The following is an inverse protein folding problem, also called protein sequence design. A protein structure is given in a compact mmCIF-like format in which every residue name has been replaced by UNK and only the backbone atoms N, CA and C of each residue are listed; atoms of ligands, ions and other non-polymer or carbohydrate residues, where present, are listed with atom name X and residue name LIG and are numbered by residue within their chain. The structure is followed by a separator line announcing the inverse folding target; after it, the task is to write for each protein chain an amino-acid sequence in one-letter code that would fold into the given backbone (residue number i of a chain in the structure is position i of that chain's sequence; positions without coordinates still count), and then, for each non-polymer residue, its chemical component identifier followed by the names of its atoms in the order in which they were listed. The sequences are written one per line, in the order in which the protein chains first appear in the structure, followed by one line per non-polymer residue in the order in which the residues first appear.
data_IF_055619053273
#
_entry.id   IF_055619053273
#
_cell.length_a   1.000
_cell.length_b   1.000
_cell.length_c   1.000
_cell.angle_alpha   90.00
_cell.angle_beta   90.00
_cell.angle_gamma   90.00
#
_symmetry.space_group_name_H-M   'P 1'
#
loop_
_entity.id
_entity.type
_entity.pdbx_description
1 polymer ?
#
# COMPACT_ATOMS: atom_id res chain seq x y z
N UNK A 1 2.31 4.78 1.00
CA UNK A 1 2.42 6.74 1.09
C UNK A 1 3.02 7.03 2.48
N UNK A 2 4.20 7.03 2.68
CA UNK A 2 4.07 8.24 4.01
C UNK A 2 5.72 8.68 4.00
N UNK A 3 5.84 9.73 2.91
CA UNK A 3 7.23 10.11 2.41
C UNK A 3 6.57 11.21 1.30
N UNK A 4 5.35 11.38 1.00
CA UNK A 4 4.89 12.40 0.30
C UNK A 4 5.09 13.62 1.14
N UNK A 5 4.52 13.35 2.52
CA UNK A 5 4.57 14.98 3.28
C UNK A 5 5.43 14.91 4.51
N UNK A 6 5.88 16.10 5.38
CA UNK A 6 6.76 16.31 6.22
C UNK A 6 5.85 15.96 7.34
N UNK A 7 6.31 14.60 8.29
CA UNK A 7 6.05 14.34 9.57
C UNK A 7 6.34 15.33 10.41
N UNK A 8 6.10 16.84 11.05
CA UNK A 8 6.70 17.96 11.27
C UNK A 8 6.90 17.69 13.16
N UNK A 9 6.11 16.46 13.50
CA UNK A 9 5.74 16.35 14.86
C UNK A 9 4.80 14.93 15.12
N UNK A 10 5.64 13.99 15.90
CA UNK A 10 5.50 12.53 16.27
C UNK A 10 4.98 12.49 18.02
N UNK A 11 4.27 12.24 18.21
CA UNK A 11 3.45 11.73 19.60
C UNK A 11 3.25 10.82 19.92
N UNK A 12 3.49 10.12 21.06
CA UNK A 12 3.32 8.88 21.46
C UNK A 12 2.48 8.64 22.58
N UNK A 13 1.48 7.88 22.52
CA UNK A 13 0.22 7.93 23.42
C UNK A 13 0.62 6.29 23.51
N UNK A 14 -0.19 5.88 24.67
CA UNK A 14 -0.42 4.13 24.98
C UNK A 14 -1.45 3.85 24.58
N UNK A 15 -0.98 3.28 22.96
CA UNK A 15 -1.15 2.17 22.02
C UNK A 15 -1.90 3.24 20.82
N UNK A 16 -0.85 4.46 20.61
CA UNK A 16 -1.57 5.48 19.45
C UNK A 16 -0.17 6.39 19.25
N UNK A 17 0.40 6.46 18.24
CA UNK A 17 1.31 7.41 17.47
C UNK A 17 0.30 8.60 16.83
N UNK A 18 0.59 9.38 16.53
CA UNK A 18 -0.06 10.86 16.18
C UNK A 18 1.04 11.56 15.57
N UNK A 19 0.98 11.64 14.24
CA UNK A 19 1.79 12.04 13.31
C UNK A 19 1.36 13.25 12.99
N UNK A 20 1.80 14.49 12.67
CA UNK A 20 1.38 16.03 12.28
C UNK A 20 2.08 16.49 10.77
N UNK A 21 1.57 16.27 10.13
CA UNK A 21 1.96 16.90 8.63
C UNK A 21 1.61 17.97 8.04
N UNK A 22 2.77 18.81 7.33
CA UNK A 22 2.23 19.91 6.84
C UNK A 22 1.33 19.51 5.83
N UNK A 23 0.11 20.75 5.26
CA UNK A 23 -0.40 20.89 3.91
C UNK A 23 -0.19 20.77 3.00
N UNK A 24 1.03 20.95 2.97
CA UNK A 24 2.03 21.05 1.64
C UNK A 24 3.68 21.14 1.91
N UNK A 25 4.11 20.04 0.95
CA UNK A 25 5.68 20.84 0.81
C UNK A 25 6.32 21.56 -0.54
N UNK A 26 6.26 22.82 -0.41
CA UNK A 26 7.13 23.24 -1.83
C UNK A 26 8.30 23.03 -1.97
N UNK A 27 8.78 21.79 -1.77
CA UNK A 27 10.19 21.66 -2.22
C UNK A 27 10.31 21.23 -3.86
N UNK A 28 10.78 22.09 -4.27
CA UNK A 28 11.19 22.06 -6.18
C UNK A 28 12.10 20.66 -6.40
N UNK A 29 11.67 19.88 -7.32
CA UNK A 29 12.33 18.83 -7.87
C UNK A 29 12.38 17.70 -6.48
N UNK A 30 11.95 16.94 -5.65
CA UNK A 30 12.36 15.98 -4.64
C UNK A 30 11.06 15.43 -4.11
N UNK A 31 10.14 14.70 -4.78
CA UNK A 31 9.01 13.75 -4.11
C UNK A 31 8.86 13.48 -2.93
N UNK A 32 10.71 12.92 -2.49
CA UNK A 32 11.21 11.67 -1.07
C UNK A 32 11.06 13.22 -0.40
N UNK A 33 10.55 13.10 1.34
CA UNK A 33 10.55 13.18 2.38
C UNK A 33 11.66 12.20 2.80
N UNK A 34 13.10 13.06 3.68
CA UNK A 34 13.34 12.57 4.40
C UNK A 34 12.68 11.85 5.90
N UNK A 35 12.65 10.67 6.21
CA UNK A 35 12.22 9.55 7.42
C UNK A 35 12.48 10.53 8.69
N UNK A 36 11.50 11.10 9.10
CA UNK A 36 11.53 11.45 10.79
C UNK A 36 12.67 10.82 11.61
N UNK A 37 13.56 10.16 11.33
CA UNK A 37 14.73 9.31 12.16
C UNK A 37 14.65 10.46 13.66
N UNK A 38 15.00 11.72 13.74
CA UNK A 38 15.17 11.96 15.10
C UNK A 38 14.23 12.32 15.78
N UNK A 39 12.54 11.84 15.57
CA UNK A 39 11.85 12.16 16.57
C UNK A 39 11.17 10.91 16.76
N UNK A 40 12.37 9.62 16.55
CA UNK A 40 11.68 8.23 16.60
C UNK A 40 12.75 7.83 17.47
N UNK A 41 12.72 7.20 18.68
CA UNK A 41 13.81 5.79 18.95
C UNK A 41 13.61 4.82 19.01
N UNK A 42 12.40 4.14 18.97
CA UNK A 42 12.40 2.75 19.00
C UNK A 42 12.23 2.11 17.45
N UNK A 43 12.76 1.20 17.18
CA UNK A 43 12.23 0.44 15.92
C UNK A 43 10.90 -0.05 15.76
N UNK A 44 10.26 -0.21 16.57
CA UNK A 44 8.77 -0.50 16.68
C UNK A 44 8.04 0.69 15.80
N UNK A 45 8.20 1.85 16.58
CA UNK A 45 7.41 3.36 15.83
C UNK A 45 8.02 3.70 14.69
N UNK A 46 9.42 3.40 14.31
CA UNK A 46 10.11 3.64 12.61
C UNK A 46 9.12 2.76 11.99
N UNK A 47 9.31 1.19 12.24
CA UNK A 47 8.43 0.15 11.26
C UNK A 47 6.49 0.61 11.33
N UNK A 48 6.48 0.79 12.46
CA UNK A 48 4.99 1.35 12.22
C UNK A 48 4.59 2.76 11.31
N UNK A 49 5.20 3.46 11.16
CA UNK A 49 5.04 4.75 10.56
C UNK A 49 5.42 4.43 9.09
N UNK A 50 6.29 3.58 8.95
CA UNK A 50 7.16 3.51 7.37
C UNK A 50 6.32 2.45 6.87
N UNK A 51 5.28 1.71 7.08
CA UNK A 51 4.29 1.12 7.09
C UNK A 51 2.86 1.82 7.02
N UNK A 52 2.40 2.79 7.83
CA UNK A 52 1.27 3.69 7.66
C UNK A 52 0.84 4.41 6.23
N UNK A 53 -0.12 3.52 6.09
CA UNK A 53 -1.05 3.68 4.86
C UNK A 53 -0.89 3.17 3.45
N UNK A 54 0.42 2.67 3.62
CA UNK A 54 0.87 1.30 2.75
C UNK A 54 0.19 -0.04 2.60
N UNK A 55 -1.00 -0.40 2.78
CA UNK A 55 -1.54 -1.57 2.83
C UNK A 55 -2.00 -2.23 2.03
N UNK A 56 -2.34 -1.11 0.54
CA UNK A 56 -2.73 -1.56 -0.40
C UNK A 56 -1.43 -1.83 -1.59
N UNK A 57 -0.61 -0.41 -1.78
CA UNK A 57 0.63 -0.28 -2.43
C UNK A 57 1.45 -1.21 -1.98
N UNK A 58 1.56 -2.11 -0.94
CA UNK A 58 2.62 -2.89 -0.73
C UNK A 58 2.44 -3.87 -1.88
N UNK A 59 1.74 -4.48 -2.12
CA UNK A 59 1.30 -5.51 -2.57
C UNK A 59 1.12 -5.46 -3.98
N UNK A 60 1.66 -5.02 -4.69
CA UNK A 60 1.84 -4.33 -6.06
C UNK A 60 3.08 -4.25 -6.30
N UNK A 61 3.52 -3.40 -5.08
CA UNK A 61 5.63 -3.03 -4.83
C UNK A 61 5.81 -4.45 -4.78
N UNK A 62 5.18 -5.43 -4.03
CA UNK A 62 5.93 -6.35 -4.08
C UNK A 62 5.55 -7.74 -4.51
N UNK A 63 5.07 -7.57 -5.91
CA UNK A 63 4.54 -8.73 -6.43
C UNK A 63 5.52 -9.89 -7.23
N UNK A 64 6.38 -8.78 -7.40
CA UNK A 64 7.65 -10.09 -8.40
C UNK A 64 8.16 -10.53 -7.29
N UNK A 65 9.07 -10.15 -6.20
CA UNK A 65 9.27 -10.68 -5.05
C UNK A 65 8.43 -11.47 -4.47
N UNK A 66 7.34 -11.56 -4.29
CA UNK A 66 5.98 -12.82 -3.02
C UNK A 66 5.85 -13.76 -4.54
N UNK A 67 6.13 -13.71 -5.55
CA UNK A 67 6.20 -14.22 -7.23
C UNK A 67 7.00 -15.25 -6.90
N UNK A 68 8.10 -15.04 -6.98
CA UNK A 68 9.66 -15.36 -6.51
C UNK A 68 9.76 -16.42 -5.55
N UNK A 69 9.78 -15.06 -4.62
CA UNK A 69 9.47 -16.39 -3.21
C UNK A 69 8.18 -18.05 -3.13
N UNK A 70 7.35 -18.00 -3.77
CA UNK A 70 6.57 -18.94 -3.41
C UNK A 70 6.43 -19.86 -4.80
N UNK A 71 7.58 -19.98 -5.82
CA UNK A 71 7.47 -20.31 -7.22
C UNK A 71 7.92 -21.83 -6.76
N UNK A 72 7.05 -22.50 -7.59
CA UNK A 72 7.28 -24.15 -7.27
C UNK A 72 6.73 -24.64 -6.05
N UNK A 73 6.08 -23.76 -5.40
CA UNK A 73 4.91 -24.26 -4.22
C UNK A 73 3.98 -24.50 -4.53
N UNK A 74 3.25 -25.55 -3.98
CA UNK A 74 1.65 -25.93 -3.83
C UNK A 74 0.79 -25.66 -2.88
N UNK A 75 0.80 -23.99 -3.18
CA UNK A 75 0.00 -23.16 -2.54
C UNK A 75 -1.50 -22.06 -3.25
N UNK A 76 -1.96 -22.08 -2.88
CA UNK A 76 -2.90 -20.76 -3.27
C UNK A 76 -2.95 -19.61 -2.66
N UNK A 77 -2.87 -18.73 -3.12
CA UNK A 77 -2.53 -17.16 -3.03
C UNK A 77 -3.84 -16.34 -3.36
N UNK A 78 -4.21 -15.59 -2.39
CA UNK A 78 -5.23 -14.79 -2.54
C UNK A 78 -4.86 -13.23 -1.72
N UNK A 79 -5.08 -12.18 -2.16
CA UNK A 79 -5.31 -10.98 -1.93
C UNK A 79 -6.66 -10.43 -1.02
N UNK A 80 -6.27 -10.37 0.23
CA UNK A 80 -7.92 -10.30 0.87
C UNK A 80 -7.69 -8.69 1.46
N UNK A 81 -9.12 -7.87 1.15
CA UNK A 81 -9.60 -7.03 1.89
C UNK A 81 -10.50 -7.38 3.34
N UNK A 82 -9.41 -6.98 4.05
CA UNK A 82 -10.51 -7.44 5.73
C UNK A 82 -10.71 -5.78 6.62
N UNK A 83 -11.39 -5.78 7.49
CA UNK A 83 -12.18 -4.94 8.71
C UNK A 83 -11.02 -5.90 9.63
N UNK A 84 -10.14 -4.55 10.90
CA UNK A 84 -9.68 -5.89 11.60
C UNK A 84 -10.14 -4.75 12.72
N UNK A 85 -10.17 -5.94 14.20
CA UNK A 85 -10.56 -5.14 15.56
C UNK A 85 -9.33 -5.96 16.26
N UNK A 86 -9.47 -4.93 17.50
CA UNK A 86 -8.48 -5.22 18.46
C UNK A 86 -6.64 -5.23 18.26
N UNK A 87 -6.57 -4.17 17.24
CA UNK A 87 -5.74 -3.43 16.93
C UNK A 87 -4.61 -2.89 17.98
N UNK A 88 -3.64 -3.59 18.46
CA UNK A 88 -3.01 -3.15 19.13
C UNK A 88 -2.23 -1.77 19.15
N UNK A 89 -2.23 -1.12 17.62
CA UNK A 89 -1.67 0.14 17.36
C UNK A 89 -2.49 0.90 17.10
N UNK A 90 -2.88 2.18 17.14
CA UNK A 90 -3.66 2.75 16.01
C UNK A 90 -2.44 4.28 15.65
N UNK A 91 -2.49 4.14 14.11
CA UNK A 91 -1.98 5.44 13.29
C UNK A 91 -3.03 6.62 13.78
N UNK A 92 -2.53 7.98 14.18
CA UNK A 92 -3.66 9.05 14.00
C UNK A 92 -2.94 10.35 13.39
N UNK A 93 -3.07 10.27 11.54
CA UNK A 93 -2.34 11.40 11.44
C UNK A 93 -3.23 13.17 10.77
N UNK A 94 -2.64 13.72 11.61
CA UNK A 94 -3.21 14.92 11.76
C UNK A 94 -2.36 15.92 10.51
N UNK A 95 -3.80 16.16 9.61
CA UNK A 95 -3.05 17.25 8.25
C UNK A 95 -4.18 18.54 8.32
N UNK A 96 -3.54 19.68 7.79
CA UNK A 96 -4.73 20.76 7.47
C UNK A 96 -5.84 20.62 7.15
N UNK A 97 -5.87 19.01 6.25
CA UNK A 97 -7.74 18.79 6.05
C UNK A 97 -8.24 17.75 6.78
N UNK A 98 -7.87 18.05 8.39
CA UNK A 98 -8.69 16.96 9.16
C UNK A 98 -7.67 15.94 9.39
N UNK A 99 -8.19 14.68 10.45
CA UNK A 99 -8.03 14.07 10.92
C UNK A 99 -8.00 12.62 10.48
N UNK A 100 -7.32 11.72 10.14
CA UNK A 100 -7.11 10.27 9.83
C UNK A 100 -6.67 9.28 10.45
N UNK A 101 -7.35 8.02 10.59
CA UNK A 101 -7.36 6.95 11.46
C UNK A 101 -6.74 5.77 10.72
N UNK A 102 -5.89 5.08 11.02
CA UNK A 102 -5.25 4.05 10.22
C UNK A 102 -6.72 2.68 10.35
N UNK A 103 -7.24 2.81 11.22
CA UNK A 103 -8.17 1.76 11.73
C UNK A 103 -9.74 2.28 11.05
N UNK A 104 -10.18 3.26 10.72
CA UNK A 104 -11.36 3.89 9.89
C UNK A 104 -11.08 3.22 8.15
N UNK A 105 -10.10 2.93 7.60
CA UNK A 105 -10.18 1.95 6.48
C UNK A 105 -10.07 0.33 6.72
N UNK A 106 -10.46 -0.18 5.76
CA UNK A 106 -9.75 -1.58 5.64
C UNK A 106 -8.25 -1.72 4.81
N UNK A 107 -7.61 -2.96 5.76
CA UNK A 107 -6.63 -3.36 5.85
C UNK A 107 -6.67 -4.75 4.50
N UNK A 108 -5.37 -4.16 3.38
CA UNK A 108 -4.95 -5.65 2.61
C UNK A 108 -3.74 -6.21 3.15
N UNK A 109 -4.27 -7.88 3.06
CA UNK A 109 -3.29 -8.91 3.26
C UNK A 109 -3.10 -10.03 2.29
N UNK A 110 -2.49 -10.74 2.68
CA UNK A 110 -2.42 -12.43 1.68
C UNK A 110 -2.77 -13.29 2.49
N UNK A 111 -3.80 -14.00 2.12
CA UNK A 111 -3.58 -15.39 2.55
C UNK A 111 -3.04 -16.00 1.96
N UNK A 112 -2.14 -17.10 2.26
CA UNK A 112 -1.34 -18.24 1.93
C UNK A 112 -1.59 -19.60 2.33
N UNK A 113 -2.72 -20.30 1.23
CA UNK A 113 -2.89 -21.64 2.04
C UNK A 113 -2.07 -23.16 1.25
N UNK A 114 -1.53 -23.52 2.14
CA UNK A 114 -1.04 -25.02 1.19
C UNK A 114 -2.19 -25.76 0.78
N UNK A 115 -2.11 -26.67 -0.19
CA UNK A 115 -2.77 -27.26 -1.39
C UNK A 115 -3.51 -28.99 -0.42
N UNK A 116 -1.81 -29.06 -0.21
CA UNK A 116 -1.88 -30.53 0.80
C UNK A 116 -3.16 -30.48 1.81
N UNK A 117 -2.36 -30.13 2.74
CA UNK A 117 -2.95 -30.28 4.41
C UNK A 117 -3.83 -28.89 4.52
N UNK A 118 -4.39 -28.04 3.70
CA UNK A 118 -5.17 -26.67 4.00
C UNK A 118 -4.78 -25.95 5.05
N UNK A 119 -3.58 -25.98 5.46
CA UNK A 119 -3.15 -25.00 6.58
C UNK A 119 -3.02 -24.10 5.47
N UNK A 120 -3.45 -22.53 6.44
CA UNK A 120 -3.46 -21.76 5.69
C UNK A 120 -2.90 -20.15 7.00
N UNK A 121 -1.99 -19.42 6.11
CA UNK A 121 -1.36 -18.39 6.71
C UNK A 121 -1.78 -16.59 6.23
N UNK A 122 -1.40 -15.72 7.12
CA UNK A 122 -1.21 -14.78 6.76
C UNK A 122 -0.41 -13.64 6.41
N UNK A 123 -0.18 -12.98 5.94
CA UNK A 123 1.13 -12.49 5.63
C UNK A 123 0.48 -10.72 5.29
N UNK A 124 0.71 -10.22 6.29
CA UNK A 124 0.12 -8.24 6.32
C UNK A 124 1.58 -8.08 6.52
N UNK A 125 1.95 -7.32 5.63
CA UNK A 125 3.39 -6.89 5.05
C UNK A 125 3.70 -5.43 5.64
N UNK A 126 2.28 -4.68 5.73
CA UNK A 126 1.56 -3.26 6.63
C UNK A 126 1.90 -3.83 7.68
N UNK A 127 1.36 -4.97 8.67
CA UNK A 127 1.17 -5.25 9.78
C UNK A 127 1.78 -4.43 11.03
N UNK A 128 2.56 -3.59 10.99
CA UNK A 128 3.75 -2.96 11.45
C UNK A 128 2.77 -1.72 12.16
N UNK A 129 2.28 -1.07 11.30
CA UNK A 129 1.60 0.30 11.68
C UNK A 129 -0.22 -0.14 12.51
N UNK A 130 -0.29 -1.78 12.64
CA UNK A 130 -0.81 -2.05 14.04
C UNK A 130 -0.37 -2.55 15.42
N UNK A 131 0.45 -2.10 15.02
CA UNK A 131 1.49 -2.73 16.04
C UNK A 131 1.22 -4.62 16.30
N UNK A 132 1.36 -5.49 14.91
CA UNK A 132 1.31 -7.02 14.69
C UNK A 132 2.50 -6.89 13.99
N UNK A 133 2.66 -8.54 14.22
CA UNK A 133 3.43 -9.53 13.33
C UNK A 133 3.00 -9.38 11.95
N UNK A 134 4.08 -9.58 10.75
CA UNK A 134 3.88 -9.59 9.52
C UNK A 134 2.96 -11.25 9.47
N UNK A 135 3.21 -12.38 9.83
CA UNK A 135 2.99 -13.78 9.89
C UNK A 135 2.10 -13.75 10.69
N UNK A 136 0.80 -14.76 10.52
CA UNK A 136 -0.18 -15.39 11.43
C UNK A 136 -0.35 -16.81 10.67
N UNK A 137 -0.81 -17.55 11.87
CA UNK A 137 -1.65 -18.36 11.19
C UNK A 137 -3.23 -17.83 10.80
N UNK A 138 -3.94 -18.42 9.71
CA UNK A 138 -5.13 -18.24 9.35
C UNK A 138 -6.09 -17.84 10.64
N UNK A 139 -6.47 -19.09 11.31
CA UNK A 139 -7.00 -19.49 12.22
C UNK A 139 -6.32 -18.49 13.50
N UNK A 140 -5.29 -17.88 13.51
CA UNK A 140 -5.57 -17.48 14.95
C UNK A 140 -5.28 -16.06 14.76
N UNK A 141 -5.32 -15.06 13.87
CA UNK A 141 -5.50 -14.12 12.81
C UNK A 141 -7.21 -13.62 13.07
N UNK A 142 -7.71 -14.60 12.08
CA UNK A 142 -9.56 -14.51 12.26
C UNK A 142 -10.08 -14.83 13.17
N UNK A 143 -9.29 -15.50 14.36
CA UNK A 143 -10.06 -15.35 15.91
C UNK A 143 -9.75 -13.68 16.80
N UNK A 144 -8.61 -13.40 16.97
CA UNK A 144 -7.95 -12.57 17.24
C UNK A 144 -8.33 -11.09 16.69
N UNK A 145 -8.24 -10.76 15.48
CA UNK A 145 -8.04 -9.80 14.79
C UNK A 145 -8.73 -9.50 13.55
N UNK A 146 -9.34 -10.48 13.33
CA UNK A 146 -10.62 -10.18 11.80
C UNK A 146 -11.84 -9.47 12.18
N UNK A 147 -12.68 -8.58 11.98
CA UNK A 147 -13.89 -8.29 12.13
C UNK A 147 -14.67 -8.57 10.59
N UNK A 148 -14.17 -8.23 9.57
CA UNK A 148 -15.19 -8.35 8.46
C UNK A 148 -14.07 -9.15 7.41
N UNK A 149 -14.37 -10.19 6.55
CA UNK A 149 -13.62 -9.82 5.09
C UNK A 149 -14.70 -9.64 4.34
N UNK A 150 -14.46 -8.77 3.70
CA UNK A 150 -15.10 -7.84 3.00
C UNK A 150 -14.75 -8.09 1.37
N UNK A 151 -13.62 -8.85 1.35
CA UNK A 151 -13.43 -9.56 -0.38
C UNK A 151 -12.01 -10.53 -0.03
N UNK A 152 -12.19 -11.48 -1.31
CA UNK A 152 -10.77 -12.17 -1.30
C UNK A 152 -10.47 -12.20 -2.79
N UNK A 153 -9.95 -11.84 -3.53
CA UNK A 153 -8.88 -11.57 -4.73
C UNK A 153 -7.94 -12.79 -5.00
N UNK A 154 -8.05 -12.99 -6.61
CA UNK A 154 -6.78 -13.97 -6.87
C UNK A 154 -5.53 -12.55 -6.68
N UNK A 155 -4.29 -13.62 -6.17
CA UNK A 155 -2.92 -12.49 -6.41
C UNK A 155 -2.87 -12.27 -7.79
N UNK A 156 -2.16 -11.07 -7.37
CA UNK A 156 -1.86 -9.77 -8.66
C UNK A 156 -2.80 -8.99 -9.05
N UNK A 157 -4.12 -9.30 -8.30
CA UNK A 157 -5.22 -8.15 -8.55
C UNK A 157 -4.69 -6.65 -8.36
N UNK A 158 -4.06 -6.33 -6.92
CA UNK A 158 -3.68 -5.02 -6.36
C UNK A 158 -2.28 -4.71 -7.46
N UNK A 159 -1.85 -5.62 -8.11
CA UNK A 159 -0.55 -5.33 -9.27
C UNK A 159 -1.58 -4.26 -10.73
N UNK A 160 -2.55 -5.39 -11.09
CA UNK A 160 -3.10 -4.59 -12.05
C UNK A 160 -3.83 -3.52 -11.63
N UNK A 161 -4.50 -3.30 -10.71
CA UNK A 161 -4.85 -1.95 -10.05
C UNK A 161 -4.21 -1.04 -10.17
N UNK A 162 -3.11 -1.36 -9.28
CA UNK A 162 -2.08 0.21 -9.48
C UNK A 162 -1.32 0.54 -10.73
N UNK A 163 -1.24 -0.83 -11.58
CA UNK A 163 -0.81 -0.27 -12.94
C UNK A 163 -1.99 0.52 -13.54
N UNK A 164 -3.30 0.33 -13.65
CA UNK A 164 -4.31 0.92 -13.61
C UNK A 164 -4.37 2.49 -13.76
N UNK A 165 -4.13 2.78 -12.63
CA UNK A 165 -3.66 4.18 -11.81
C UNK A 165 -3.12 4.71 -12.07
N UNK A 166 -1.86 3.81 -13.08
CA UNK A 166 -0.85 4.73 -13.45
C UNK A 166 -1.14 5.07 -14.51
N UNK A 167 -2.48 5.56 -15.31
CA UNK A 167 -2.74 5.58 -16.42
C UNK A 167 -3.47 6.86 -16.44
N UNK A 168 -4.29 6.82 -15.28
CA UNK A 168 -5.37 8.58 -15.32
C UNK A 168 -5.41 8.17 -13.37
N UNK A 169 -5.67 9.62 -13.10
CA UNK A 169 -6.33 10.65 -11.67
C UNK A 169 -5.09 10.88 -10.97
N UNK A 170 -6.06 10.86 -9.74
CA UNK A 170 -6.05 12.06 -8.23
C UNK A 170 -4.28 11.02 -7.73
N UNK A 171 -4.05 9.81 -8.26
CA UNK A 171 -2.75 8.73 -7.42
C UNK A 171 -2.12 8.82 -8.97
N UNK A 172 -1.90 9.49 -10.21
CA UNK A 172 -0.95 9.17 -11.37
C UNK A 172 0.45 9.50 -10.89
N UNK A 173 0.66 10.58 -10.02
CA UNK A 173 2.35 10.90 -9.78
C UNK A 173 2.28 9.80 -8.71
N UNK A 174 1.54 9.09 -8.00
CA UNK A 174 2.51 7.99 -6.52
C UNK A 174 2.28 6.84 -7.04
N UNK A 175 1.45 6.55 -7.79
CA UNK A 175 1.52 5.25 -8.62
C UNK A 175 2.68 5.06 -9.28
N UNK A 176 2.81 6.31 -10.07
CA UNK A 176 3.90 6.43 -11.04
C UNK A 176 5.40 5.89 -10.08
N UNK A 177 5.42 6.62 -9.18
CA UNK A 177 6.77 6.96 -8.27
C UNK A 177 6.84 5.34 -8.10
N UNK A 178 6.12 4.54 -7.43
CA UNK A 178 5.74 3.61 -6.59
C UNK A 178 6.13 2.34 -7.87
N UNK A 179 5.43 2.67 -9.36
CA UNK A 179 6.06 1.98 -10.04
C UNK A 179 7.34 1.70 -10.67
N UNK A 180 8.11 3.23 -10.60
CA UNK A 180 9.64 3.48 -10.70
C UNK A 180 10.37 2.80 -9.99
N UNK A 181 9.93 2.92 -8.37
CA UNK A 181 10.24 2.65 -7.03
C UNK A 181 10.59 0.53 -7.71
N UNK A 182 9.50 0.54 -7.79
CA UNK A 182 9.66 -0.90 -8.35
C UNK A 182 10.51 -1.82 -9.03
N UNK A 183 10.48 -0.81 -10.31
CA UNK A 183 11.01 -1.22 -11.51
C UNK A 183 12.76 -1.65 -10.68
N UNK A 184 13.31 -0.18 -10.08
CA UNK A 184 14.60 -0.34 -9.52
C UNK A 184 14.84 -1.74 -8.77
N UNK A 185 13.92 -2.07 -7.36
CA UNK A 185 13.63 -3.09 -6.95
C UNK A 185 14.12 -4.51 -7.74
N UNK A 186 13.07 -4.46 -8.65
CA UNK A 186 13.46 -5.59 -9.15
C UNK A 186 14.44 -5.88 -10.43
N UNK A 187 15.14 -4.92 -11.00
CA UNK A 187 16.52 -4.76 -11.41
C UNK A 187 17.67 -5.30 -10.15
N UNK A 188 17.20 -4.68 -9.30
CA UNK A 188 18.18 -5.43 -7.70
C UNK A 188 18.19 -6.78 -7.43
N UNK A 189 17.19 -7.37 -7.49
CA UNK A 189 16.46 -8.68 -7.49
C UNK A 189 17.27 -9.54 -8.71
N UNK A 190 16.65 -9.07 -9.88
CA UNK A 190 17.22 -9.98 -11.35
C UNK A 190 18.96 -9.84 -11.25
N UNK A 191 19.81 -8.84 -10.76
CA UNK A 191 21.05 -8.66 -11.20
C UNK A 191 21.65 -9.68 -9.98
N UNK A 192 20.98 -9.54 -8.56
CA UNK A 192 21.00 -10.65 -7.16
C UNK A 192 21.13 -12.11 -8.02
N UNK A 193 20.03 -12.60 -8.63
CA UNK A 193 19.56 -13.88 -8.95
C UNK A 193 20.54 -14.17 -10.28
N UNK A 194 20.55 -13.79 -11.38
CA UNK A 194 21.69 -13.91 -12.19
C UNK A 194 23.11 -13.62 -11.42
N UNK A 195 23.42 -13.02 -10.75
CA UNK A 195 24.83 -13.12 -10.04
C UNK A 195 25.25 -14.30 -9.12
N UNK A 196 24.08 -14.74 -8.25
CA UNK A 196 23.89 -15.35 -7.51
C UNK A 196 23.96 -17.06 -8.46
N UNK A 197 23.25 -17.73 -9.47
CA UNK A 197 22.39 -18.67 -10.21
C UNK A 197 21.31 -19.30 -9.05
N UNK A 198 20.49 -18.16 -8.44
CA UNK A 198 19.76 -19.01 -8.07
C UNK A 198 18.66 -18.08 -7.82
N UNK A 199 17.18 -19.37 -7.80
CA UNK A 199 15.69 -18.20 -7.63
C UNK A 199 15.78 -18.22 -6.18
N UNK A 200 15.19 -16.77 -6.14
CA UNK A 200 14.77 -16.72 -4.80
C UNK A 200 14.03 -17.45 -3.66
N UNK A 201 12.94 -18.57 -4.04
CA UNK A 201 12.50 -19.72 -3.42
C UNK A 201 13.78 -21.01 -3.09
N UNK A 202 14.78 -20.86 -3.44
CA UNK A 202 15.85 -22.17 -3.36
C UNK A 202 16.62 -21.80 -2.45
N UNK A 203 16.61 -20.33 -1.86
CA UNK A 203 17.29 -19.69 -1.08
C UNK A 203 16.75 -20.02 0.82
N UNK A 204 15.35 -20.67 0.55
CA UNK A 204 14.94 -21.18 1.61
C UNK A 204 15.40 -22.96 1.94
N UNK A 205 15.70 -23.27 0.77
CA UNK A 205 16.74 -24.87 0.53
C UNK A 205 18.39 -24.36 1.71
N UNK A 206 18.70 -23.98 1.69
CA UNK A 206 20.48 -23.46 1.71
C UNK A 206 19.96 -23.33 3.86
N UNK A 207 21.39 -24.06 4.14
CA UNK A 207 22.00 -23.28 5.74
C UNK A 207 21.41 -22.21 6.23
N UNK A 208 21.20 -22.24 7.18
CA UNK A 208 21.13 -20.71 7.95
C UNK A 208 21.52 -19.83 7.65
N UNK A 209 22.89 -20.23 7.99
CA UNK A 209 23.75 -19.40 7.94
C UNK A 209 23.90 -18.86 6.66
N UNK A 210 23.57 -19.61 5.33
CA UNK A 210 23.75 -19.73 3.99
C UNK A 210 22.58 -18.57 3.12
N UNK A 211 21.48 -18.67 4.37
CA UNK A 211 20.48 -18.17 4.26
C UNK A 211 20.72 -16.33 4.43
N UNK A 212 21.02 -16.55 5.60
CA UNK A 212 21.37 -15.08 6.43
C UNK A 212 22.40 -14.21 5.38
N UNK A 213 23.30 -14.92 4.94
CA UNK A 213 24.28 -14.32 4.24
C UNK A 213 23.96 -13.94 2.61
N UNK A 214 23.33 -14.53 2.11
CA UNK A 214 22.48 -14.22 0.85
C UNK A 214 21.50 -13.41 0.94
N UNK A 215 20.30 -13.18 1.97
CA UNK A 215 19.51 -12.24 2.56
C UNK A 215 19.84 -10.88 2.64
N UNK A 216 20.91 -10.84 3.15
CA UNK A 216 21.70 -9.56 3.97
C UNK A 216 22.63 -8.63 2.31
N UNK A 217 22.93 -9.41 1.62
CA UNK A 217 23.63 -9.18 0.33
C UNK A 217 22.21 -8.97 -0.65
N UNK A 218 20.88 -9.19 -0.70
CA UNK A 218 20.27 -8.88 -1.09
C UNK A 218 19.75 -7.78 -1.09
N UNK A 219 19.46 -7.48 0.64
CA UNK A 219 18.93 -6.48 1.13
C UNK A 219 19.81 -5.29 0.79
N UNK A 220 20.94 -5.52 0.78
CA UNK A 220 22.10 -4.53 0.40
C UNK A 220 21.96 -4.12 -0.78
N UNK A 221 22.37 -4.93 -1.92
CA UNK A 221 21.85 -4.45 -3.37
C UNK A 221 20.72 -4.05 -3.58
N UNK A 222 19.29 -4.13 -3.09
CA UNK A 222 17.86 -3.28 -2.90
C UNK A 222 17.52 -2.04 -2.85
N UNK A 223 18.37 -1.86 -1.20
CA UNK A 223 18.49 -0.32 -0.80
C UNK A 223 19.49 0.16 -1.37
N UNK A 224 20.79 -0.27 -2.43
CA UNK A 224 21.81 0.57 -2.93
C UNK A 224 21.05 1.14 -4.19
N UNK A 225 20.31 0.12 -4.91
CA UNK A 225 19.26 0.64 -6.23
C UNK A 225 18.27 1.48 -5.73
N UNK A 226 17.65 1.51 -4.81
CA UNK A 226 16.57 2.32 -4.25
C UNK A 226 16.97 3.39 -3.76
N UNK A 227 18.19 4.04 -3.22
CA UNK A 227 19.42 4.80 -2.61
C UNK A 227 19.37 5.94 -3.92
N UNK A 228 19.67 4.68 -5.77
CA UNK A 228 19.88 5.38 -6.45
C UNK A 228 18.97 6.64 -7.23
N UNK A 229 17.78 5.20 -7.70
CA UNK A 229 16.37 6.11 -7.89
C UNK A 229 16.25 7.02 -7.22
N UNK A 230 15.92 7.37 -5.77
CA UNK A 230 15.47 8.48 -4.79
C UNK A 230 16.75 9.45 -5.40
N UNK A 231 18.03 9.85 -5.55
CA UNK A 231 18.72 10.82 -6.02
C UNK A 231 18.40 11.22 -7.34
N UNK A 232 18.08 10.42 -8.65
CA UNK A 232 17.95 10.21 -10.07
C UNK A 232 16.88 10.68 -9.98
N UNK A 233 15.96 10.28 -9.24
CA UNK A 233 14.38 10.69 -9.53
C UNK A 233 13.94 11.87 -9.63
N UNK A 234 13.50 12.72 -10.89
CA UNK A 234 13.01 14.40 -10.78
C UNK A 234 11.27 13.70 -11.31
N UNK A 235 10.38 14.04 -10.59
CA UNK A 235 9.25 14.26 -10.87
C UNK A 235 8.41 15.80 -11.10
N UNK A 236 9.66 16.84 -10.61
CA UNK A 236 9.25 18.13 -11.65
C UNK A 236 8.06 18.60 -11.88
N UNK A 237 7.41 18.04 -13.52
CA UNK A 237 6.60 18.34 -14.80
C UNK A 237 5.69 17.67 -14.14
N UNK A 238 5.61 16.54 -13.33
CA UNK A 238 4.12 16.08 -13.26
C UNK A 238 3.62 16.39 -11.47
N UNK A 239 4.51 17.09 -10.95
CA UNK A 239 4.40 17.67 -9.74
C UNK A 239 3.50 19.26 -10.05
N UNK A 240 3.96 20.03 -10.95
CA UNK A 240 3.41 20.92 -11.70
C UNK A 240 1.70 20.18 -12.26
N UNK A 241 2.59 19.53 -12.74
CA UNK A 241 0.66 19.28 -13.54
C UNK A 241 -0.11 18.97 -12.27
N UNK A 242 0.19 18.23 -11.12
CA UNK A 242 -0.87 17.91 -10.56
C UNK A 242 -1.50 19.09 -9.71
N UNK A 243 -0.20 20.19 -9.19
CA UNK A 243 -0.68 21.63 -8.87
C UNK A 243 -1.63 21.93 -9.27
N UNK A 244 -1.49 21.90 -11.06
CA UNK A 244 -2.47 22.74 -11.34
C UNK A 244 -4.18 22.12 -11.73
N UNK A 245 -4.13 21.03 -11.55
CA UNK A 245 -5.22 20.37 -11.16
C UNK A 245 -5.74 20.50 -9.73
N UNK A 246 -5.50 21.09 -9.04
CA UNK A 246 -6.17 21.71 -8.51
C UNK A 246 -6.75 23.23 -7.84
N UNK A 247 -7.42 23.49 -7.50
CA UNK A 247 -7.99 25.04 -7.47
C UNK A 247 -8.65 25.37 -5.83
N UNK A 248 -7.47 26.47 -5.23
CA UNK A 248 -8.35 27.20 -3.85
C UNK A 248 -9.50 28.23 -4.22
N UNK A 249 -10.66 27.59 -3.24
CA UNK A 249 -11.94 27.79 -3.37
C UNK A 249 -11.74 28.48 -1.93
N UNK A 250 -12.16 29.75 -1.59
CA UNK A 250 -12.95 30.12 -0.26
C UNK A 250 -14.49 30.16 0.20
N UNK A 251 -14.77 29.10 0.95
CA UNK A 251 -16.56 29.35 1.24
C UNK A 251 -16.93 30.83 1.68
N UNK A 252 -17.98 30.69 1.86
CA UNK A 252 -18.69 32.13 2.48
C UNK A 252 -18.58 32.07 3.91
N UNK A 253 -17.83 31.56 4.56
CA UNK A 253 -17.46 31.98 5.95
C UNK A 253 -16.12 32.33 5.47
N UNK A 254 -15.26 32.13 4.90
CA UNK A 254 -14.03 32.41 4.24
C UNK A 254 -13.20 31.46 5.09
N UNK A 255 -13.54 30.24 4.86
CA UNK A 255 -12.10 29.24 4.96
C UNK A 255 -11.76 28.60 3.83
N UNK A 256 -10.51 28.63 3.58
CA UNK A 256 -9.58 27.90 2.29
C UNK A 256 -10.29 26.33 2.35
N UNK A 257 -10.75 26.36 0.92
CA UNK A 257 -10.57 24.90 0.81
C UNK A 257 -10.08 24.30 -0.16
N UNK A 258 -9.23 23.52 -1.05
CA UNK A 258 -9.10 22.59 -2.38
C UNK A 258 -9.74 21.98 -3.05
N UNK A 259 -10.16 22.20 -4.13
CA UNK A 259 -11.22 21.19 -5.18
C UNK A 259 -10.30 20.67 -6.56
N UNK A 260 -10.36 19.92 -6.85
CA UNK A 260 -9.90 18.97 -7.85
C UNK A 260 -10.57 19.66 -9.12
N UNK A 261 -9.79 19.81 -9.77
CA UNK A 261 -10.30 20.68 -11.41
C UNK A 261 -10.85 19.47 -12.46
N UNK A 262 -10.94 18.34 -11.40
CA UNK A 262 -10.91 17.06 -12.61
C UNK A 262 -12.51 16.30 -12.44
N UNK A 263 -13.32 16.11 -13.81
CA UNK A 263 -14.88 16.23 -13.47
C UNK A 263 -15.43 15.14 -13.30
N UNK A 264 -14.25 13.91 -12.56
CA UNK A 264 -14.96 12.36 -12.11
C UNK A 264 -14.02 12.60 -10.83
N UNK A 265 -13.64 11.67 -9.91
CA UNK A 265 -12.97 11.57 -8.64
C UNK A 265 -12.55 10.19 -9.15
N UNK A 266 -11.11 10.31 -9.23
CA UNK A 266 -10.55 8.95 -9.56
C UNK A 266 -11.04 7.91 -8.61
N UNK A 267 -11.64 8.05 -7.58
CA UNK A 267 -12.44 7.06 -6.47
C UNK A 267 -13.54 6.24 -7.39
N UNK A 268 -14.34 7.15 -8.18
CA UNK A 268 -15.12 6.25 -8.88
C UNK A 268 -14.88 5.57 -9.74
N UNK A 269 -13.80 5.77 -10.54
CA UNK A 269 -13.11 4.88 -11.41
C UNK A 269 -11.98 3.93 -11.04
N UNK A 270 -11.82 3.89 -9.60
CA UNK A 270 -10.96 2.66 -8.99
C UNK A 270 -12.04 1.76 -8.59
N UNK A 271 -13.45 2.42 -8.11
CA UNK A 271 -14.57 1.67 -7.64
C UNK A 271 -15.43 0.55 -8.71
N UNK A 272 -15.36 1.30 -10.14
CA UNK A 272 -15.59 0.95 -10.72
C UNK A 272 -14.47 -0.06 -11.76
N UNK A 273 -13.12 0.63 -11.82
CA UNK A 273 -12.41 -0.87 -11.63
C UNK A 273 -12.26 -2.08 -10.97
N UNK A 274 -12.74 -1.93 -9.61
CA UNK A 274 -12.82 -3.02 -8.86
C UNK A 274 -14.14 -3.65 -8.86
N UNK A 275 -15.01 -3.17 -9.08
CA UNK A 275 -16.26 -3.88 -9.68
C UNK A 275 -16.46 -4.34 -10.57
N UNK A 276 -15.74 -3.78 -11.75
CA UNK A 276 -15.20 -4.54 -13.34
C UNK A 276 -14.65 -5.81 -13.27
N UNK A 277 -13.28 -5.50 -12.31
CA UNK A 277 -12.71 -7.02 -11.89
C UNK A 277 -13.10 -8.09 -10.78
N UNK A 278 -14.15 -7.58 -10.35
CA UNK A 278 -15.22 -8.49 -9.40
C UNK A 278 -16.29 -8.78 -10.29
N UNK A 279 -16.28 -8.40 -11.03
CA UNK A 279 -17.71 -8.94 -11.84
C UNK A 279 -17.26 -10.00 -12.80
N UNK A 280 -15.78 -9.72 -13.38
CA UNK A 280 -14.87 -10.52 -13.93
C UNK A 280 -14.87 -12.12 -13.04
N UNK A 281 -14.20 -11.75 -11.97
CA UNK A 281 -13.82 -12.95 -10.75
C UNK A 281 -14.77 -13.71 -10.60
N UNK A 282 -16.09 -12.93 -9.90
CA UNK A 282 -17.66 -13.29 -9.13
C UNK A 282 -18.58 -12.48 -9.18
N UNK A 283 -19.48 -12.90 -10.00
CA UNK A 283 -20.52 -12.06 -10.20
C UNK A 283 -21.72 -11.68 -9.39
N UNK A 284 -21.39 -12.86 -8.16
CA UNK A 284 -22.29 -13.04 -7.26
C UNK A 284 -21.28 -11.90 -5.70
N UNK A 285 -20.31 -12.01 -5.58
CA UNK A 285 -19.10 -10.95 -4.48
C UNK A 285 -19.28 -9.42 -5.08
N UNK A 286 -19.17 -9.25 -6.14
CA UNK A 286 -19.24 -7.96 -7.11
C UNK A 286 -20.68 -7.43 -6.47
N UNK A 287 -21.71 -7.97 -6.16
CA UNK A 287 -23.10 -7.30 -5.63
C UNK A 287 -23.04 -6.82 -4.19
N UNK A 288 -21.96 -7.34 -3.25
CA UNK A 288 -21.68 -6.69 -2.18
C UNK A 288 -20.65 -5.40 -2.17
N UNK A 289 -20.39 -5.27 -3.28
CA UNK A 289 -19.54 -4.43 -3.40
C UNK A 289 -20.04 -3.32 -3.12
N UNK A 290 -21.46 -2.88 -3.97
CA UNK A 290 -22.12 -1.70 -4.64
C UNK A 290 -22.92 -1.18 -2.98
N UNK A 291 -23.04 -2.33 -1.96
CA UNK A 291 -24.12 -2.13 -0.85
C UNK A 291 -23.20 -1.14 0.04
N UNK A 292 -21.57 -1.19 0.20
CA UNK A 292 -21.31 -0.69 1.38
C UNK A 292 -19.67 0.39 1.08
N UNK A 293 -19.18 -0.13 0.22
CA UNK A 293 -18.45 1.20 -0.38
C UNK A 293 -19.36 2.26 -0.97
N UNK A 294 -18.84 3.41 -0.46
CA UNK A 294 -19.36 4.92 -1.09
C UNK A 294 -20.58 4.82 -1.86
N UNK A 295 -21.57 5.09 -0.74
CA UNK A 295 -23.05 5.08 -1.62
C UNK A 295 -22.91 6.76 -2.84
N UNK A 296 -22.41 7.46 -3.05
CA UNK A 296 -22.17 8.53 -3.61
C UNK A 296 -21.80 7.96 -5.34
N UNK A 297 -20.67 7.22 -4.66
CA UNK A 297 -20.11 6.36 -6.08
C UNK A 297 -21.25 5.24 -7.31
N UNK A 298 -22.09 4.57 -6.06
CA UNK A 298 -22.84 3.70 -6.82
C UNK A 298 -23.91 4.51 -7.42
N UNK A 299 -24.24 5.76 -6.82
CA UNK A 299 -24.98 6.55 -7.60
C UNK A 299 -24.52 7.24 -8.89
N UNK A 300 -23.52 7.64 -8.97
CA UNK A 300 -22.50 8.22 -10.23
C UNK A 300 -22.77 6.63 -11.15
N UNK A 301 -22.45 5.29 -10.65
CA UNK A 301 -22.69 3.81 -11.59
C UNK A 301 -23.91 3.79 -12.33
N UNK A 302 -24.80 4.03 -11.00
CA UNK A 302 -26.53 4.09 -11.67
C UNK A 302 -26.88 4.69 -12.44
N UNK A 303 -26.15 6.00 -12.52
CA UNK A 303 -26.93 7.22 -13.36
C UNK A 303 -26.07 6.61 -14.78
N UNK A 304 -24.91 6.42 -14.93
CA UNK A 304 -24.55 5.74 -16.16
C UNK A 304 -24.88 4.67 -16.98
N UNK A 305 -25.29 3.95 -16.34
CA UNK A 305 -26.15 2.58 -16.66
C UNK A 305 -27.49 3.17 -17.19
N UNK A 306 -28.18 4.19 -17.08
CA UNK A 306 -29.72 4.48 -17.20
C UNK A 306 -29.68 5.55 -18.01
N UNK A 307 -28.69 6.00 -19.27
CA UNK A 307 -28.41 6.60 -20.54
C UNK A 307 -28.05 5.32 -21.57
#
# INVERSE_FOLDING_TARGET
MAFDRIITRVELNKGAIITHETAFDPRPGTWFSKFTHDKIKDEGTKNALACMFACEEAYSFFYETISQIFIGLDIKIEELRVMMRNTPLSIVTKTAFGTFSNKDWGNTLLRVECNIDKRAWVIDLSSPQYGMNTVYEWKDFRARYLYILRAAYAFGTYEKLWQALRTNGFRHLESQISSDAKTHMNKAIESFTGTEGIELATMLNSSESAFCIKQERLLKLVKREFQRFVKAADYTDLLCEQDNSYSMHTDEDGNEFMEANVPNTPWERLAELQYESALQADPVAAKGFTEFAYPDVVEAIRSINLS
#
